data_IF_441645716713
#
_entry.id   IF_441645716713
#
_cell.length_a   1.000
_cell.length_b   1.000
_cell.length_c   1.000
_cell.angle_alpha   90.00
_cell.angle_beta   90.00
_cell.angle_gamma   90.00
#
_symmetry.space_group_name_H-M   'P 1'
#
loop_
_entity.id
_entity.type
_entity.pdbx_description
1 polymer ?
#
# COMPACT_ATOMS: atom_id res chain seq x y z
N UNK A 1 61.87 -5.38 -13.30
CA UNK A 1 62.25 -6.63 -14.27
C UNK A 1 61.04 -6.41 -15.37
N UNK A 2 61.25 -6.04 -17.04
CA UNK A 2 60.93 -6.34 -17.80
C UNK A 2 61.00 -7.92 -17.99
N UNK A 3 60.08 -8.45 -18.78
CA UNK A 3 60.25 -8.53 -20.54
C UNK A 3 58.78 -8.24 -21.25
N UNK A 4 58.99 -7.53 -22.25
CA UNK A 4 58.10 -7.63 -23.32
C UNK A 4 57.92 -9.24 -24.52
N UNK A 5 57.24 -8.72 -25.61
CA UNK A 5 56.29 -8.66 -25.80
C UNK A 5 55.92 -9.59 -27.00
N UNK A 6 54.84 -9.35 -28.57
CA UNK A 6 54.31 -9.89 -29.17
C UNK A 6 52.89 -10.80 -29.37
N UNK A 7 51.80 -10.47 -29.64
CA UNK A 7 52.12 -10.17 -31.60
C UNK A 7 50.73 -9.89 -31.59
N UNK A 8 50.91 -9.46 -32.57
CA UNK A 8 49.49 -8.63 -34.09
C UNK A 8 48.85 -10.08 -34.27
N UNK A 9 47.35 -10.20 -34.06
CA UNK A 9 46.60 -9.93 -35.77
C UNK A 9 45.57 -9.56 -35.69
N UNK A 10 45.55 -8.78 -37.05
CA UNK A 10 44.36 -8.33 -37.34
C UNK A 10 43.34 -8.77 -38.24
N UNK A 11 42.71 -8.67 -38.15
CA UNK A 11 41.17 -9.02 -38.64
C UNK A 11 40.35 -8.07 -38.99
N UNK A 12 39.73 -7.58 -40.13
CA UNK A 12 38.98 -6.29 -40.64
C UNK A 12 37.64 -6.93 -40.71
N UNK A 13 36.71 -6.33 -40.34
CA UNK A 13 35.21 -6.60 -40.65
C UNK A 13 34.67 -7.06 -42.29
N UNK A 14 33.53 -8.48 -42.43
CA UNK A 14 33.62 -8.41 -43.49
C UNK A 14 32.28 -8.24 -43.79
N UNK A 15 31.41 -6.90 -44.29
CA UNK A 15 30.16 -7.34 -44.52
C UNK A 15 29.54 -7.95 -45.49
N UNK A 16 28.36 -8.60 -44.74
CA UNK A 16 27.35 -9.23 -45.54
C UNK A 16 26.28 -8.13 -45.12
N UNK A 17 25.58 -7.38 -46.63
CA UNK A 17 24.09 -6.79 -46.94
C UNK A 17 23.32 -7.85 -46.88
N UNK A 18 22.23 -8.11 -45.87
CA UNK A 18 21.11 -8.58 -46.07
C UNK A 18 20.24 -8.13 -47.34
N UNK A 19 19.48 -8.72 -48.57
CA UNK A 19 18.89 -7.91 -48.81
C UNK A 19 17.30 -7.57 -48.06
N UNK A 20 16.91 -6.40 -48.32
CA UNK A 20 15.62 -5.89 -47.55
C UNK A 20 14.44 -5.98 -48.75
N UNK A 21 13.83 -7.75 -48.54
CA UNK A 21 12.58 -8.18 -49.40
C UNK A 21 11.33 -6.74 -49.22
N UNK A 22 11.64 -5.86 -49.67
CA UNK A 22 10.57 -4.61 -49.43
C UNK A 22 8.89 -5.52 -49.98
N UNK A 23 8.31 -5.59 -49.40
CA UNK A 23 6.49 -6.07 -49.45
C UNK A 23 5.42 -4.96 -49.11
N UNK A 24 4.94 -4.68 -49.83
CA UNK A 24 3.62 -3.55 -49.68
C UNK A 24 2.57 -4.05 -48.50
N UNK A 25 2.66 -3.89 -47.51
CA UNK A 25 1.87 -4.39 -46.56
C UNK A 25 1.15 -3.12 -46.54
N UNK A 26 -0.16 -2.81 -47.29
CA UNK A 26 -1.04 -2.00 -47.48
C UNK A 26 -1.24 -1.54 -46.28
N UNK A 27 -1.09 -0.18 -45.65
CA UNK A 27 -1.31 0.81 -44.57
C UNK A 27 -2.98 0.91 -44.76
N UNK A 28 -3.54 -0.50 -43.61
CA UNK A 28 -4.85 0.15 -43.38
C UNK A 28 -4.56 0.64 -42.01
N UNK A 29 -4.16 1.84 -41.42
CA UNK A 29 -4.55 2.76 -40.49
C UNK A 29 -5.95 3.21 -40.36
N UNK A 30 -6.42 2.47 -39.28
CA UNK A 30 -7.64 2.64 -38.97
C UNK A 30 -7.11 3.12 -37.17
N UNK A 31 -6.79 4.26 -37.44
CA UNK A 31 -6.82 4.70 -36.00
C UNK A 31 -8.21 5.58 -35.28
N UNK A 32 -8.82 4.41 -35.05
CA UNK A 32 -9.87 4.29 -33.94
C UNK A 32 -9.20 5.65 -32.52
N UNK A 33 -9.78 7.05 -32.65
CA UNK A 33 -9.00 7.35 -31.32
C UNK A 33 -10.14 7.54 -30.53
N UNK A 34 -10.14 6.73 -29.87
CA UNK A 34 -11.42 5.97 -28.33
C UNK A 34 -10.27 7.58 -27.46
N UNK A 35 -10.81 8.64 -27.55
CA UNK A 35 -11.18 9.91 -26.71
C UNK A 35 -12.53 9.05 -25.59
N UNK A 36 -11.74 8.37 -24.77
CA UNK A 36 -12.67 8.46 -23.38
C UNK A 36 -12.02 9.35 -22.76
N UNK A 37 -13.13 10.21 -22.30
CA UNK A 37 -13.15 11.14 -21.30
C UNK A 37 -12.92 10.52 -19.57
N UNK A 38 -11.85 10.79 -19.22
CA UNK A 38 -11.95 10.10 -17.44
C UNK A 38 -12.56 11.03 -16.88
N UNK A 39 -13.18 10.72 -15.72
CA UNK A 39 -13.60 11.90 -15.13
C UNK A 39 -12.66 12.05 -14.17
N UNK A 40 -12.39 13.78 -14.12
CA UNK A 40 -11.34 13.92 -13.71
C UNK A 40 -11.31 14.08 -12.00
N UNK A 41 -12.05 13.26 -10.87
CA UNK A 41 -11.91 13.19 -9.71
C UNK A 41 -11.04 11.97 -8.93
N UNK A 42 -9.85 11.40 -10.05
CA UNK A 42 -8.96 10.34 -9.68
C UNK A 42 -7.52 11.10 -9.56
N UNK A 43 -7.60 12.33 -10.36
CA UNK A 43 -6.03 12.51 -10.67
C UNK A 43 -5.43 13.06 -9.20
N UNK A 44 -6.04 13.84 -8.61
CA UNK A 44 -5.64 14.24 -6.97
C UNK A 44 -5.04 13.22 -5.99
N UNK A 45 -5.67 12.12 -6.14
CA UNK A 45 -5.45 11.01 -5.20
C UNK A 45 -4.55 10.07 -5.84
N UNK A 46 -4.06 10.27 -7.15
CA UNK A 46 -2.95 9.38 -7.85
C UNK A 46 -1.52 10.16 -7.86
N UNK A 47 -1.65 11.56 -7.90
CA UNK A 47 -0.64 12.43 -8.23
C UNK A 47 -0.15 12.74 -6.57
N UNK A 48 -0.78 12.73 -5.49
CA UNK A 48 -0.39 12.43 -4.37
C UNK A 48 0.47 11.04 -3.73
N UNK A 49 -0.70 9.98 -4.42
CA UNK A 49 0.12 8.63 -4.20
C UNK A 49 1.64 8.57 -4.97
N UNK A 50 1.72 8.96 -5.86
CA UNK A 50 2.77 9.16 -7.18
C UNK A 50 3.78 9.83 -6.22
N UNK A 51 3.82 11.19 -5.61
CA UNK A 51 4.34 12.01 -4.90
C UNK A 51 4.89 11.67 -4.05
N UNK A 52 4.96 10.72 -3.04
CA UNK A 52 4.71 10.17 -2.03
C UNK A 52 5.83 9.22 -2.30
N UNK A 53 5.27 8.01 -2.96
CA UNK A 53 5.89 6.82 -3.34
C UNK A 53 7.00 7.29 -4.30
N UNK A 54 7.63 8.23 -5.41
CA UNK A 54 8.56 9.20 -5.62
C UNK A 54 9.39 9.22 -4.19
N UNK A 55 9.03 9.63 -3.32
CA UNK A 55 10.05 9.96 -2.37
C UNK A 55 10.29 9.07 -1.71
N UNK A 56 9.35 8.40 -1.09
CA UNK A 56 9.86 6.98 -0.07
C UNK A 56 10.54 5.91 -0.91
N UNK A 57 10.11 5.73 -2.33
CA UNK A 57 10.55 4.36 -2.77
C UNK A 57 11.46 4.96 -4.56
N UNK A 58 11.33 5.76 -4.66
CA UNK A 58 12.34 6.46 -5.74
C UNK A 58 13.98 6.06 -5.95
N UNK A 59 14.23 5.76 -5.12
CA UNK A 59 15.57 5.49 -5.13
C UNK A 59 16.01 3.56 -5.49
N UNK A 60 15.13 3.03 -5.18
CA UNK A 60 14.76 1.75 -6.03
C UNK A 60 14.27 1.23 -7.33
N UNK A 61 13.75 2.13 -7.72
CA UNK A 61 13.60 2.34 -9.58
C UNK A 61 12.28 2.26 -9.30
N UNK A 62 11.63 2.61 -10.89
CA UNK A 62 10.46 2.61 -11.22
C UNK A 62 9.70 1.31 -10.49
N UNK A 63 9.57 0.59 -10.94
CA UNK A 63 8.90 -1.10 -10.59
C UNK A 63 8.38 -1.00 -8.94
N UNK A 64 9.17 -0.80 -7.89
CA UNK A 64 9.24 -0.15 -6.41
C UNK A 64 7.98 1.20 -6.34
N UNK A 65 8.28 1.74 -7.14
CA UNK A 65 7.53 3.24 -7.00
C UNK A 65 5.96 2.86 -7.21
N UNK A 66 5.66 2.05 -8.63
CA UNK A 66 4.40 1.96 -9.05
C UNK A 66 3.85 1.00 -7.99
N UNK A 67 4.51 -0.21 -7.56
CA UNK A 67 3.96 -1.16 -6.33
C UNK A 67 3.75 -0.58 -5.50
N UNK A 68 4.36 0.60 -4.71
CA UNK A 68 3.72 1.53 -3.66
C UNK A 68 2.71 1.97 -4.30
N UNK A 69 2.41 3.04 -5.36
CA UNK A 69 1.05 3.53 -5.98
C UNK A 69 -0.17 2.54 -6.19
N UNK A 70 0.43 1.09 -6.78
CA UNK A 70 -1.05 0.15 -6.70
C UNK A 70 -1.26 -0.17 -4.95
N UNK A 71 -0.46 0.00 -4.33
CA UNK A 71 -0.63 -0.58 -2.89
C UNK A 71 -1.82 1.07 -2.19
N UNK A 72 -1.06 1.62 -2.69
CA UNK A 72 -1.62 3.30 -2.07
C UNK A 72 -3.36 3.15 -2.41
N UNK A 73 -3.55 3.07 -3.77
CA UNK A 73 -4.64 3.42 -4.59
C UNK A 73 -5.73 1.62 -4.39
N UNK A 74 -5.21 0.60 -4.25
CA UNK A 74 -5.85 -0.88 -3.88
C UNK A 74 -6.32 0.01 -2.54
N UNK A 75 -5.75 0.16 -1.24
CA UNK A 75 -5.80 0.12 0.26
C UNK A 75 -7.11 1.58 0.21
N UNK A 76 -6.84 2.75 -1.02
CA UNK A 76 -8.24 3.85 -0.89
C UNK A 76 -9.37 3.82 -1.61
N UNK A 77 -9.30 2.45 -2.60
CA UNK A 77 -10.60 1.93 -2.59
C UNK A 77 -11.33 0.91 -1.69
N UNK A 78 -10.23 -0.36 -1.08
CA UNK A 78 -11.17 -1.05 -0.46
C UNK A 78 -11.51 -0.51 1.20
N UNK A 79 -10.92 1.02 1.29
CA UNK A 79 -11.77 1.64 2.40
C UNK A 79 -12.85 2.32 1.61
N UNK A 80 -12.89 2.57 0.80
CA UNK A 80 -14.66 3.23 0.06
C UNK A 80 -15.32 2.15 -0.05
N UNK A 81 -15.53 0.98 0.39
CA UNK A 81 -16.36 -0.31 0.43
C UNK A 81 -16.41 -1.03 1.83
N UNK A 82 -16.37 0.02 2.66
CA UNK A 82 -16.49 -0.57 4.02
C UNK A 82 -17.52 -0.24 4.24
N UNK A 83 -18.82 -0.94 5.02
CA UNK A 83 -20.03 -0.59 5.20
C UNK A 83 -20.16 0.92 5.77
N UNK A 84 -21.19 1.28 6.18
CA UNK A 84 -21.57 2.23 7.04
C UNK A 84 -21.74 2.25 8.59
N UNK A 85 -21.35 0.60 8.71
CA UNK A 85 -21.61 0.77 10.35
C UNK A 85 -20.02 1.09 11.21
N UNK A 86 -19.10 1.05 10.05
CA UNK A 86 -17.64 0.93 10.12
C UNK A 86 -17.10 2.39 10.05
N UNK A 87 -18.37 3.35 9.48
CA UNK A 87 -17.67 4.51 8.64
C UNK A 87 -17.23 6.00 9.78
N UNK A 88 -17.46 4.99 10.85
CA UNK A 88 -16.59 6.55 11.80
C UNK A 88 -15.46 5.79 11.97
N UNK A 89 -14.88 4.82 12.12
CA UNK A 89 -13.58 4.21 12.01
C UNK A 89 -12.85 4.64 11.21
N UNK A 90 -13.44 4.28 9.99
CA UNK A 90 -12.80 4.98 8.90
C UNK A 90 -12.54 6.78 8.53
N UNK A 91 -13.46 7.21 9.09
CA UNK A 91 -12.94 9.10 9.06
C UNK A 91 -12.30 9.52 9.90
N UNK A 92 -12.27 8.53 11.82
CA UNK A 92 -11.38 8.73 12.40
C UNK A 92 -9.89 8.73 11.99
N UNK A 93 -9.87 7.22 11.05
CA UNK A 93 -8.33 6.66 10.82
C UNK A 93 -8.26 7.77 9.80
N UNK A 94 -8.89 8.24 8.59
CA UNK A 94 -8.39 9.17 7.76
C UNK A 94 -7.69 10.70 8.19
N UNK A 95 -8.68 10.95 9.34
CA UNK A 95 -8.14 12.33 10.24
C UNK A 95 -6.84 11.94 10.31
N UNK A 96 -6.74 11.32 11.14
CA UNK A 96 -5.20 11.18 11.95
C UNK A 96 -4.20 10.62 11.25
N UNK A 97 -4.43 9.84 10.44
CA UNK A 97 -3.58 8.87 9.26
C UNK A 97 -3.36 9.16 7.74
N UNK A 98 -4.28 10.03 7.41
CA UNK A 98 -3.91 10.08 6.21
C UNK A 98 -2.44 10.45 5.18
N UNK A 99 -2.07 11.83 6.22
CA UNK A 99 -0.83 12.11 5.79
C UNK A 99 0.44 11.03 5.79
N UNK A 100 -0.11 10.07 5.83
CA UNK A 100 1.17 8.95 6.17
C UNK A 100 0.46 7.72 5.00
N UNK A 101 -0.28 8.18 4.31
CA UNK A 101 -0.59 7.37 3.16
C UNK A 101 -1.89 6.28 3.02
N UNK A 102 -3.13 5.86 2.36
CA UNK A 102 -4.18 5.35 2.69
C UNK A 102 -3.98 3.85 2.81
N UNK A 103 -2.46 3.20 2.29
CA UNK A 103 -2.07 2.16 3.43
C UNK A 103 -2.68 2.00 4.64
N UNK A 104 -1.94 3.18 5.60
CA UNK A 104 -1.59 3.55 6.63
C UNK A 104 -3.23 3.28 7.17
N UNK A 105 -3.69 4.45 6.68
CA UNK A 105 -5.38 4.42 6.77
C UNK A 105 -6.25 3.14 6.85
N UNK A 106 -6.30 2.78 6.10
CA UNK A 106 -6.38 0.65 6.02
C UNK A 106 -5.93 0.16 6.78
N UNK A 107 -4.85 0.32 7.10
CA UNK A 107 -4.29 -0.82 8.63
C UNK A 107 -5.11 -0.12 9.43
N UNK A 108 -5.38 1.36 10.19
CA UNK A 108 -5.74 1.47 11.12
C UNK A 108 -7.30 1.42 11.35
N UNK A 109 -7.83 1.45 9.99
CA UNK A 109 -9.70 1.22 10.50
C UNK A 109 -9.69 -0.82 10.41
N UNK A 110 -8.84 -1.56 9.44
CA UNK A 110 -8.53 -2.99 10.11
C UNK A 110 -8.56 -3.40 11.52
N UNK A 111 -7.65 -2.67 12.22
CA UNK A 111 -7.14 -2.82 13.89
C UNK A 111 -8.16 -2.09 14.73
N UNK A 112 -9.10 -1.46 14.28
CA UNK A 112 -9.76 -0.89 14.91
C UNK A 112 -11.13 -1.35 14.88
N UNK A 113 -12.10 -2.56 13.60
CA UNK A 113 -12.70 -3.29 13.82
C UNK A 113 -12.64 -4.13 14.29
N UNK A 114 -11.20 -4.69 14.19
CA UNK A 114 -11.10 -6.28 14.86
C UNK A 114 -11.16 -6.35 15.99
N UNK A 115 -10.54 -4.83 16.52
CA UNK A 115 -10.81 -4.65 17.99
C UNK A 115 -11.93 -4.56 18.78
N UNK A 116 -12.69 -3.93 17.66
CA UNK A 116 -14.47 -3.46 18.08
C UNK A 116 -15.19 -4.75 18.50
N UNK A 117 -15.03 -5.61 17.02
CA UNK A 117 -15.45 -7.35 17.68
C UNK A 117 -14.80 -7.91 18.81
N UNK A 118 -13.51 -7.77 19.12
CA UNK A 118 -12.69 -8.52 20.28
C UNK A 118 -13.71 -7.88 21.66
N UNK A 119 -13.55 -6.27 21.96
CA UNK A 119 -14.08 -6.38 22.59
C UNK A 119 -15.48 -5.80 23.18
N UNK A 120 -16.28 -6.35 22.46
CA UNK A 120 -17.56 -6.65 22.11
C UNK A 120 -17.66 -8.08 22.82
N UNK A 121 -16.71 -8.93 22.65
CA UNK A 121 -16.80 -10.53 23.35
C UNK A 121 -15.91 -10.23 24.92
N UNK A 122 -15.10 -9.24 24.90
CA UNK A 122 -14.41 -9.09 26.89
C UNK A 122 -15.75 -8.50 26.99
N UNK A 123 -16.47 -7.74 26.60
CA UNK A 123 -17.27 -6.73 27.61
C UNK A 123 -18.70 -7.78 28.06
N UNK A 124 -19.04 -9.11 27.99
CA UNK A 124 -19.68 -10.34 27.91
C UNK A 124 -19.08 -10.85 29.56
N UNK A 125 -17.82 -10.54 30.29
CA UNK A 125 -17.25 -11.25 31.16
C UNK A 125 -16.35 -9.99 32.13
N UNK A 126 -16.27 -9.30 31.32
CA UNK A 126 -15.18 -7.67 31.68
C UNK A 126 -15.72 -6.57 31.63
N UNK A 127 -16.73 -6.16 31.56
CA UNK A 127 -17.46 -4.90 31.02
C UNK A 127 -16.67 -3.67 31.72
N UNK A 128 -16.86 -4.13 33.38
CA UNK A 128 -16.21 -3.07 34.05
C UNK A 128 -14.82 -2.41 33.38
N UNK A 129 -14.15 -3.59 33.22
CA UNK A 129 -12.84 -3.20 32.84
C UNK A 129 -12.55 -2.38 31.38
N UNK A 130 -13.67 -3.05 30.31
CA UNK A 130 -13.75 -2.72 28.54
C UNK A 130 -14.07 -1.17 29.11
N UNK A 131 -14.90 -0.39 30.19
CA UNK A 131 -15.49 0.81 30.18
C UNK A 131 -14.44 1.55 30.46
N UNK A 132 -13.67 0.98 31.78
CA UNK A 132 -12.36 1.64 31.82
C UNK A 132 -11.47 2.33 30.93
N UNK A 133 -11.19 0.82 30.29
CA UNK A 133 -10.37 1.11 28.86
C UNK A 133 -10.60 2.31 27.95
N UNK A 134 -12.14 2.43 27.33
CA UNK A 134 -12.92 3.04 26.99
C UNK A 134 -12.85 4.41 27.23
N UNK A 135 -12.96 4.94 28.37
CA UNK A 135 -12.53 5.91 28.97
C UNK A 135 -11.09 6.49 29.08
N UNK A 136 -10.48 5.49 29.14
CA UNK A 136 -8.80 6.27 29.42
C UNK A 136 -8.38 5.97 27.74
N UNK A 137 -8.62 5.08 26.83
CA UNK A 137 -8.03 5.27 25.28
C UNK A 137 -8.78 5.47 24.77
N UNK A 138 -10.39 5.77 24.78
CA UNK A 138 -11.45 5.85 23.73
C UNK A 138 -11.30 6.59 21.98
N UNK A 139 -10.72 7.94 22.78
CA UNK A 139 -10.33 8.68 22.22
C UNK A 139 -9.04 8.44 20.73
N UNK A 140 -8.50 7.56 20.74
CA UNK A 140 -7.23 6.73 20.27
C UNK A 140 -7.70 5.54 19.65
N UNK A 141 -9.10 4.91 19.72
CA UNK A 141 -9.38 3.72 18.58
C UNK A 141 -9.58 2.92 19.67
N UNK A 142 -10.95 1.86 19.01
CA UNK A 142 -10.87 0.88 19.51
C UNK A 142 -9.50 -0.11 19.56
N UNK A 143 -8.37 -0.10 18.56
CA UNK A 143 -7.04 -1.12 19.01
C UNK A 143 -6.28 -0.99 20.23
N UNK A 144 -6.44 0.41 20.86
CA UNK A 144 -5.38 1.22 21.84
C UNK A 144 -6.49 0.57 23.01
N UNK A 145 -8.05 0.86 23.15
CA UNK A 145 -8.88 0.30 23.92
C UNK A 145 -8.85 -1.49 24.44
N UNK A 146 -8.59 -2.20 23.13
CA UNK A 146 -8.46 -3.43 23.40
C UNK A 146 -7.07 -3.82 24.15
N UNK A 147 -5.83 -3.28 23.61
CA UNK A 147 -4.44 -3.46 24.09
C UNK A 147 -4.65 -3.04 25.48
N UNK A 148 -5.24 -2.18 26.09
CA UNK A 148 -5.64 -1.69 27.07
C UNK A 148 -6.26 -3.01 28.41
N UNK A 149 -7.29 -3.30 27.75
CA UNK A 149 -8.15 -4.43 28.16
C UNK A 149 -7.35 -5.90 28.16
N UNK A 150 -6.53 -6.26 26.77
CA UNK A 150 -5.45 -7.40 27.30
C UNK A 150 -4.69 -7.76 28.00
N UNK A 151 -3.86 -6.23 28.62
CA UNK A 151 -2.82 -6.08 29.06
C UNK A 151 -3.51 -6.49 30.70
N UNK A 152 -4.88 -5.81 30.93
CA UNK A 152 -5.48 -5.78 32.12
C UNK A 152 -5.66 -7.17 32.61
N UNK A 153 -6.71 -8.07 31.88
CA UNK A 153 -7.09 -9.48 31.47
C UNK A 153 -5.94 -10.65 31.96
N UNK A 154 -4.74 -10.70 31.18
CA UNK A 154 -3.21 -11.00 31.21
C UNK A 154 -2.65 -11.22 32.11
N UNK A 155 -2.90 -9.82 32.83
CA UNK A 155 -2.38 -9.60 34.30
C UNK A 155 -3.04 -10.34 35.70
N UNK A 156 -4.49 -10.71 35.56
CA UNK A 156 -5.42 -11.51 36.15
C UNK A 156 -5.61 -12.75 36.32
N UNK A 157 -5.29 -13.37 35.28
CA UNK A 157 -4.87 -14.95 34.62
C UNK A 157 -3.56 -15.39 35.85
N UNK A 158 -4.03 -16.54 36.50
CA UNK A 158 -2.85 -17.06 37.27
C UNK A 158 -2.28 -17.76 36.88
N UNK A 159 -1.23 -17.49 36.83
CA UNK A 159 0.58 -17.90 36.22
C UNK A 159 0.98 -19.38 36.73
N UNK A 160 0.33 -20.15 35.19
CA UNK A 160 0.46 -21.32 35.54
C UNK A 160 1.86 -21.85 36.18
N UNK A 161 2.21 -22.32 37.14
CA UNK A 161 3.49 -22.80 37.97
C UNK A 161 4.19 -24.25 36.71
N UNK A 162 5.11 -23.85 35.67
CA UNK A 162 5.32 -24.80 35.26
C UNK A 162 6.25 -25.86 35.92
#
# INVERSE_FOLDING_TARGET
MRPGPLSLVSLSPKEKMLPLRVSPIKCTLAAVMLLVPLPGAGSDLTDEAVNRCLYQMGEFGAAMVQACVDQELSAARALSQYSEEVKEIVARCTRHMQRNGWSTVKACADQDIEAAAALAEYAKEHDALVKRCQTQMGEHGAARVKACADQEIQAREPRKKD
#
